data_IF_472385463388
#
_entry.id   IF_472385463388
#
_cell.length_a   1.000
_cell.length_b   1.000
_cell.length_c   1.000
_cell.angle_alpha   90.00
_cell.angle_beta   90.00
_cell.angle_gamma   90.00
#
_symmetry.space_group_name_H-M   'P 1'
#
loop_
_entity.id
_entity.type
_entity.pdbx_description
1 polymer ?
#
# COMPACT_ATOMS: atom_id res chain seq x y z
N UNK A 1 18.91 -53.26 28.19
CA UNK A 1 17.93 -52.14 27.97
C UNK A 1 18.91 -51.03 28.27
N UNK A 2 18.65 -50.07 27.22
CA UNK A 2 19.20 -48.36 27.72
C UNK A 2 19.47 -48.05 26.29
N UNK A 3 19.28 -48.36 25.21
CA UNK A 3 19.51 -47.71 23.58
C UNK A 3 18.50 -47.16 23.00
N UNK A 4 17.15 -48.56 23.47
CA UNK A 4 15.96 -47.72 22.81
C UNK A 4 15.37 -46.68 23.31
N UNK A 5 15.29 -46.20 23.85
CA UNK A 5 14.97 -45.05 24.72
C UNK A 5 15.10 -43.27 24.67
N UNK A 6 16.50 -43.26 24.45
CA UNK A 6 16.67 -42.06 23.47
C UNK A 6 16.43 -41.74 22.15
N UNK A 7 16.17 -42.84 21.48
CA UNK A 7 16.07 -42.68 19.88
C UNK A 7 14.68 -42.15 19.83
N UNK A 8 13.22 -42.36 20.45
CA UNK A 8 12.21 -42.41 20.20
C UNK A 8 11.67 -41.13 20.89
N UNK A 9 12.49 -40.27 21.90
CA UNK A 9 11.91 -39.33 22.60
C UNK A 9 13.09 -38.10 21.47
N UNK A 10 14.23 -38.11 21.09
CA UNK A 10 14.55 -37.21 19.83
C UNK A 10 13.70 -36.88 18.51
N UNK A 11 12.78 -38.16 18.02
CA UNK A 11 11.90 -38.26 16.83
C UNK A 11 10.75 -37.46 17.35
N UNK A 12 10.08 -37.92 18.36
CA UNK A 12 8.80 -36.78 18.58
C UNK A 12 9.07 -35.82 19.17
N UNK A 13 10.23 -34.83 19.15
CA UNK A 13 10.24 -34.09 19.40
C UNK A 13 10.47 -32.79 18.46
N UNK A 14 11.01 -33.76 17.48
CA UNK A 14 11.33 -33.05 15.74
C UNK A 14 9.65 -33.09 15.21
N UNK A 15 9.28 -33.71 15.40
CA UNK A 15 7.85 -33.82 14.87
C UNK A 15 6.99 -32.82 15.19
N UNK A 16 6.71 -32.16 16.38
CA UNK A 16 6.21 -31.44 16.86
C UNK A 16 6.83 -29.89 16.75
N UNK A 17 8.25 -29.80 16.56
CA UNK A 17 8.74 -28.25 15.77
C UNK A 17 8.00 -28.40 14.57
N UNK A 18 8.34 -29.19 13.88
CA UNK A 18 7.50 -29.21 12.20
C UNK A 18 5.87 -28.63 12.45
N UNK A 19 5.27 -29.20 12.94
CA UNK A 19 3.81 -29.29 13.16
C UNK A 19 3.31 -27.33 13.60
N UNK A 20 4.15 -26.58 14.51
CA UNK A 20 4.30 -25.79 15.03
C UNK A 20 4.66 -23.90 13.82
N UNK A 21 5.48 -24.70 13.07
CA UNK A 21 5.93 -23.88 11.96
C UNK A 21 5.69 -23.04 10.66
N UNK A 22 4.24 -23.75 10.68
CA UNK A 22 3.34 -23.70 9.26
C UNK A 22 2.24 -22.82 9.61
N UNK A 23 1.68 -23.18 11.54
CA UNK A 23 0.51 -22.16 11.70
C UNK A 23 1.00 -20.66 12.07
N UNK A 24 1.91 -19.51 11.29
CA UNK A 24 1.89 -18.94 11.10
C UNK A 24 0.67 -17.66 10.57
N UNK A 25 -0.46 -17.86 11.44
CA UNK A 25 -1.81 -16.74 10.72
C UNK A 25 -1.26 -15.67 9.91
N UNK A 26 -1.00 -16.09 8.90
CA UNK A 26 -0.86 -15.01 7.60
C UNK A 26 -2.52 -14.61 7.84
N UNK A 27 -2.71 -13.18 8.40
CA UNK A 27 -3.59 -12.39 8.00
C UNK A 27 -3.69 -11.94 6.51
N UNK A 28 -4.46 -12.57 5.86
CA UNK A 28 -4.61 -12.51 3.93
C UNK A 28 -6.20 -12.33 4.08
N UNK A 29 -6.20 -12.42 3.15
CA UNK A 29 -7.80 -11.60 2.62
C UNK A 29 -8.80 -12.63 2.72
N UNK A 30 -10.03 -12.73 3.56
CA UNK A 30 -10.93 -14.10 3.78
C UNK A 30 -11.60 -14.54 2.18
N UNK A 31 -11.77 -15.40 2.60
CA UNK A 31 -12.72 -16.13 0.91
C UNK A 31 -13.37 -15.65 0.61
N UNK A 32 -14.61 -15.43 1.79
CA UNK A 32 -16.15 -14.49 1.50
C UNK A 32 -15.87 -13.11 1.09
N UNK A 33 -14.54 -12.28 0.84
CA UNK A 33 -14.45 -11.28 0.39
C UNK A 33 -14.18 -11.36 -1.55
N UNK A 34 -13.60 -12.86 -1.33
CA UNK A 34 -13.66 -13.16 -3.27
C UNK A 34 -14.82 -13.84 -3.57
N UNK A 35 -15.34 -14.29 -2.62
CA UNK A 35 -16.77 -14.34 -3.09
C UNK A 35 -18.00 -13.67 -3.54
N UNK A 36 -17.94 -12.69 -2.69
CA UNK A 36 -18.74 -11.48 -3.12
C UNK A 36 -18.32 -10.64 -4.32
N UNK A 37 -17.36 -10.37 -4.20
CA UNK A 37 -16.44 -9.85 -5.04
C UNK A 37 -16.44 -10.10 -7.01
N UNK A 38 -17.02 -11.39 -6.72
CA UNK A 38 -17.21 -12.99 -8.18
C UNK A 38 -15.56 -12.80 -8.88
N UNK A 39 -14.55 -12.59 -7.54
CA UNK A 39 -13.39 -12.64 -8.70
C UNK A 39 -12.54 -14.01 -7.83
N UNK A 40 -11.73 -14.72 -9.14
CA UNK A 40 -10.38 -15.38 -8.39
C UNK A 40 -9.84 -15.10 -7.40
N UNK A 41 -9.81 -16.13 -6.28
CA UNK A 41 -8.18 -15.91 -5.24
C UNK A 41 -6.84 -15.89 -5.84
N UNK A 42 -7.02 -16.94 -6.45
CA UNK A 42 -5.36 -16.77 -7.72
C UNK A 42 -5.44 -15.98 -9.11
N UNK A 43 -6.28 -15.33 -8.72
CA UNK A 43 -6.55 -14.59 -10.29
C UNK A 43 -5.88 -13.39 -10.79
N UNK A 44 -5.95 -12.81 -11.84
CA UNK A 44 -4.68 -11.41 -11.73
C UNK A 44 -5.28 -10.08 -10.85
N UNK A 45 -3.90 -9.96 -10.22
CA UNK A 45 -3.99 -8.34 -9.06
C UNK A 45 -5.00 -7.34 -9.28
N UNK A 46 -4.70 -6.95 -10.75
CA UNK A 46 -5.77 -6.06 -11.47
C UNK A 46 -7.39 -5.90 -11.20
N UNK A 47 -7.67 -7.57 -11.74
CA UNK A 47 -9.32 -7.71 -11.61
C UNK A 47 -9.57 -7.53 -10.11
N UNK A 48 -8.77 -7.81 -9.15
CA UNK A 48 -9.00 -7.79 -7.40
C UNK A 48 -9.31 -6.52 -7.30
N UNK A 49 -8.32 -5.34 -7.48
CA UNK A 49 -8.00 -4.06 -7.25
C UNK A 49 -9.50 -3.49 -8.10
N UNK A 50 -9.83 -3.91 -9.26
CA UNK A 50 -10.81 -2.88 -9.98
C UNK A 50 -11.88 -3.20 -9.10
N UNK A 51 -12.14 -4.66 -8.59
CA UNK A 51 -13.40 -5.26 -7.66
C UNK A 51 -13.42 -4.28 -6.49
N UNK A 52 -12.29 -4.20 -5.68
CA UNK A 52 -12.26 -3.48 -4.44
C UNK A 52 -12.60 -1.87 -4.59
N UNK A 53 -12.00 -1.46 -5.61
CA UNK A 53 -12.14 -0.15 -5.98
C UNK A 53 -13.57 0.49 -6.35
N UNK A 54 -14.25 -0.02 -7.45
CA UNK A 54 -15.50 -0.14 -7.29
C UNK A 54 -16.43 -0.42 -6.36
N UNK A 55 -16.92 -1.11 -5.47
CA UNK A 55 -17.19 -1.55 -4.58
C UNK A 55 -16.87 0.28 -3.41
N UNK A 56 -15.71 0.26 -2.99
CA UNK A 56 -15.17 0.68 -2.68
C UNK A 56 -16.03 2.74 -2.36
N UNK A 57 -16.10 2.75 -4.45
CA UNK A 57 -16.40 3.88 -4.52
C UNK A 57 -17.92 4.24 -4.57
N UNK A 58 -18.69 2.84 -4.83
CA UNK A 58 -19.94 2.66 -4.94
C UNK A 58 -20.66 3.44 -3.66
N UNK A 59 -21.66 4.12 -4.30
CA UNK A 59 -22.79 5.16 -3.30
C UNK A 59 -23.79 4.54 -2.21
N UNK A 60 -23.94 2.98 -3.57
CA UNK A 60 -25.18 1.87 -3.08
C UNK A 60 -24.40 0.97 -1.52
N UNK A 61 -23.11 1.22 -1.57
CA UNK A 61 -22.01 0.26 -0.85
C UNK A 61 -21.66 0.94 0.30
N UNK A 62 -22.11 2.46 0.68
CA UNK A 62 -21.79 3.26 1.26
C UNK A 62 -20.26 4.72 1.18
N UNK A 63 -20.15 4.31 -0.19
CA UNK A 63 -19.36 5.67 -0.67
C UNK A 63 -20.29 6.98 -0.53
N UNK A 64 -19.68 8.21 -0.52
CA UNK A 64 -20.12 9.81 -0.27
C UNK A 64 -20.72 10.23 1.21
N UNK A 65 -21.47 10.95 1.06
CA UNK A 65 -22.23 12.04 2.07
C UNK A 65 -23.61 11.03 2.87
N UNK A 66 -23.79 9.54 2.34
CA UNK A 66 -24.66 8.75 2.99
C UNK A 66 -25.95 9.36 2.52
N UNK A 67 -27.32 8.47 3.28
CA UNK A 67 -28.34 8.72 2.95
C UNK A 67 -29.07 10.27 3.55
N UNK A 68 -28.31 10.46 4.57
CA UNK A 68 -28.91 11.72 5.43
C UNK A 68 -27.98 12.79 5.09
N UNK A 69 -27.54 13.19 4.24
CA UNK A 69 -26.68 14.12 3.56
C UNK A 69 -27.39 15.63 3.63
N UNK A 70 -28.91 15.51 3.68
CA UNK A 70 -29.47 16.93 3.48
C UNK A 70 -29.70 17.03 5.10
N UNK A 71 -29.23 16.63 6.34
CA UNK A 71 -29.33 16.99 7.62
C UNK A 71 -27.86 17.56 8.32
N UNK A 72 -26.88 17.66 7.35
CA UNK A 72 -25.70 18.11 7.67
C UNK A 72 -24.76 18.60 6.30
N UNK A 73 -23.95 19.74 6.89
CA UNK A 73 -23.03 20.36 5.73
C UNK A 73 -21.47 19.87 6.17
N UNK A 74 -20.31 20.40 5.00
CA UNK A 74 -19.19 19.34 5.37
C UNK A 74 -18.85 21.14 6.18
N UNK A 75 -17.75 20.64 6.86
CA UNK A 75 -16.95 22.26 7.41
C UNK A 75 -15.93 21.41 7.13
N UNK A 76 -14.57 22.69 6.74
CA UNK A 76 -13.51 22.84 6.24
C UNK A 76 -12.64 21.93 6.45
N UNK A 77 -12.52 21.04 7.52
CA UNK A 77 -12.04 19.23 7.95
C UNK A 77 -12.57 18.24 7.11
N UNK A 78 -13.68 18.48 6.80
CA UNK A 78 -14.20 17.77 6.14
C UNK A 78 -13.28 16.91 4.23
N UNK A 79 -12.84 18.09 4.05
CA UNK A 79 -11.74 17.55 3.07
C UNK A 79 -10.77 16.54 3.17
N UNK A 80 -10.32 16.51 4.55
CA UNK A 80 -9.54 15.60 4.93
C UNK A 80 -9.85 14.62 5.43
N UNK A 81 -11.36 14.19 6.22
CA UNK A 81 -11.66 12.80 6.71
C UNK A 81 -12.79 12.53 5.52
N UNK A 82 -13.27 13.08 4.28
CA UNK A 82 -13.80 12.11 3.07
C UNK A 82 -13.39 13.45 2.46
N UNK A 83 -12.18 13.38 1.85
CA UNK A 83 -11.23 13.99 0.84
C UNK A 83 -12.12 13.33 -0.76
N UNK A 84 -12.49 12.36 -0.88
CA UNK A 84 -13.32 11.65 -1.99
C UNK A 84 -14.65 12.75 -2.93
N UNK A 85 -15.14 13.40 -1.54
CA UNK A 85 -16.39 13.66 -1.52
C UNK A 85 -16.19 15.26 -1.37
N UNK A 86 -15.34 15.58 -0.83
CA UNK A 86 -15.03 17.33 -0.40
C UNK A 86 -13.53 17.94 -0.40
N UNK A 87 -12.70 16.70 -1.21
CA UNK A 87 -11.56 17.52 -1.23
C UNK A 87 -11.35 18.42 -3.01
N UNK A 88 -10.80 19.53 -2.90
CA UNK A 88 -10.46 20.48 -3.61
C UNK A 88 -8.58 21.10 -3.12
N UNK A 89 -8.06 20.78 -4.21
CA UNK A 89 -6.66 21.50 -4.67
C UNK A 89 -6.75 22.59 -3.87
N UNK A 90 -5.99 23.28 -3.40
CA UNK A 90 -5.41 24.57 -3.03
C UNK A 90 -5.37 25.71 -4.13
N UNK A 91 -6.32 26.56 -4.48
CA UNK A 91 -5.84 27.93 -4.52
C UNK A 91 -4.62 28.69 -5.03
N UNK A 92 -3.40 28.34 -4.40
CA UNK A 92 -2.08 28.39 -4.23
C UNK A 92 -1.01 27.42 -4.82
N UNK A 93 0.15 27.72 -4.86
CA UNK A 93 1.13 26.55 -5.29
C UNK A 93 1.44 26.94 -6.68
N UNK A 94 2.61 26.73 -7.07
CA UNK A 94 3.23 26.24 -8.34
C UNK A 94 3.07 24.79 -8.38
N UNK A 95 2.86 24.74 -9.73
CA UNK A 95 2.91 23.43 -10.72
C UNK A 95 4.81 22.69 -10.77
N UNK A 96 5.03 21.39 -10.34
CA UNK A 96 6.52 20.96 -10.37
C UNK A 96 6.49 19.33 -10.90
N UNK A 97 7.73 19.12 -11.08
CA UNK A 97 7.62 18.16 -11.05
C UNK A 97 7.96 17.23 -9.63
N UNK A 98 8.63 16.26 -9.78
CA UNK A 98 8.82 15.37 -8.46
C UNK A 98 9.99 16.30 -7.15
N UNK A 99 10.63 16.08 -8.09
CA UNK A 99 12.07 16.78 -7.44
C UNK A 99 11.55 18.38 -6.77
N UNK A 100 10.82 19.04 -7.28
CA UNK A 100 10.46 20.47 -7.46
C UNK A 100 9.10 19.93 -5.86
N UNK A 101 8.82 19.37 -5.76
CA UNK A 101 7.21 19.05 -4.66
C UNK A 101 8.79 18.93 -3.44
N UNK A 102 9.29 18.48 -3.51
CA UNK A 102 10.22 18.31 -2.29
C UNK A 102 11.36 19.33 -1.99
N UNK A 103 11.52 20.05 -3.07
CA UNK A 103 12.63 21.40 -2.30
C UNK A 103 11.75 22.16 -2.06
N UNK A 104 10.52 22.62 -2.59
CA UNK A 104 9.45 23.85 -1.84
C UNK A 104 8.78 23.03 -0.72
N UNK A 105 8.59 21.80 -0.74
CA UNK A 105 7.97 21.88 0.83
C UNK A 105 9.03 21.52 1.81
N UNK A 106 10.44 21.01 1.67
CA UNK A 106 11.36 21.70 2.87
C UNK A 106 11.21 22.77 3.35
N UNK A 107 10.95 23.99 2.73
CA UNK A 107 11.03 24.91 3.09
C UNK A 107 9.52 25.40 3.94
N UNK A 108 8.35 24.94 3.26
CA UNK A 108 6.84 25.54 3.56
C UNK A 108 6.70 24.51 4.66
N UNK A 109 6.64 23.18 4.56
CA UNK A 109 6.37 21.70 5.60
C UNK A 109 7.28 21.23 5.70
N UNK A 110 8.42 21.74 6.13
CA UNK A 110 9.62 20.84 6.74
C UNK A 110 9.65 19.64 7.40
N UNK A 111 8.51 19.12 8.22
CA UNK A 111 8.09 17.95 8.91
C UNK A 111 8.09 16.85 7.62
N UNK A 112 7.13 17.27 7.32
CA UNK A 112 6.73 15.81 6.14
C UNK A 112 7.63 15.65 5.11
N UNK A 113 8.13 16.60 5.00
CA UNK A 113 9.12 16.48 3.35
C UNK A 113 10.43 15.40 4.62
N UNK A 114 10.95 15.84 5.54
CA UNK A 114 11.45 15.02 7.02
C UNK A 114 11.18 13.94 7.09
N UNK A 115 10.13 13.26 7.32
CA UNK A 115 9.64 12.13 8.16
C UNK A 115 9.65 11.24 6.13
N UNK A 116 9.15 11.73 5.05
CA UNK A 116 9.22 11.07 4.20
C UNK A 116 11.23 10.76 3.72
N UNK A 117 11.58 11.38 3.54
CA UNK A 117 13.76 11.17 3.45
C UNK A 117 14.03 10.36 4.34
N UNK A 118 13.30 9.81 5.83
CA UNK A 118 13.69 8.91 6.70
C UNK A 118 12.47 7.83 6.43
N UNK A 119 11.43 7.47 5.49
CA UNK A 119 10.60 6.87 5.53
C UNK A 119 11.36 5.47 4.61
N UNK A 120 10.57 4.26 4.61
CA UNK A 120 10.95 3.19 3.45
C UNK A 120 10.34 3.74 1.82
N UNK A 121 9.68 4.39 2.20
CA UNK A 121 8.65 5.43 0.24
C UNK A 121 10.07 5.75 -0.08
N UNK A 122 10.57 6.45 0.61
CA UNK A 122 12.33 7.17 0.00
C UNK A 122 13.43 6.66 -0.43
N UNK A 123 13.22 4.83 0.21
CA UNK A 123 14.27 4.58 0.56
C UNK A 123 14.39 2.87 0.49
N UNK A 124 13.21 2.84 -1.12
CA UNK A 124 13.16 1.05 -1.49
C UNK A 124 14.47 0.12 -1.72
N UNK A 125 15.63 1.15 -1.74
CA UNK A 125 16.73 0.57 -2.11
C UNK A 125 17.34 -0.44 -0.57
N UNK A 126 17.39 0.08 0.68
CA UNK A 126 17.56 -0.24 1.82
C UNK A 126 16.53 -1.57 1.90
N UNK A 127 15.58 -1.74 1.42
CA UNK A 127 14.54 -2.65 1.76
C UNK A 127 15.44 -4.04 0.77
N UNK A 128 15.43 -3.64 -0.59
CA UNK A 128 16.48 -4.25 -1.48
C UNK A 128 17.61 -4.84 -0.81
N UNK A 129 18.43 -4.50 0.06
CA UNK A 129 19.30 -4.63 0.28
C UNK A 129 19.12 -5.67 2.00
N UNK A 130 18.25 -5.80 2.57
CA UNK A 130 18.30 -6.15 3.44
C UNK A 130 18.90 -7.84 3.34
N UNK A 131 19.32 -8.37 4.44
CA UNK A 131 20.14 -9.66 4.95
C UNK A 131 19.08 -10.42 5.17
N UNK A 132 18.31 -11.88 4.70
CA UNK A 132 18.12 -12.84 5.27
C UNK A 132 17.92 -12.99 6.85
N UNK A 133 19.29 -12.54 7.43
CA UNK A 133 18.73 -12.57 9.36
C UNK A 133 18.25 -11.32 9.53
N UNK A 134 18.04 -10.40 8.72
CA UNK A 134 17.08 -9.44 9.54
C UNK A 134 15.56 -9.24 9.94
N UNK A 135 15.02 -9.14 10.75
CA UNK A 135 14.00 -9.24 11.35
C UNK A 135 12.91 -8.90 9.97
N UNK A 136 13.13 -7.44 9.68
CA UNK A 136 12.45 -6.76 8.44
C UNK A 136 12.96 -7.52 7.24
N UNK A 137 13.26 -8.78 6.75
CA UNK A 137 13.38 -9.41 5.77
C UNK A 137 12.35 -9.50 4.41
N UNK A 138 10.97 -10.16 5.41
CA UNK A 138 9.81 -9.86 5.18
C UNK A 138 9.37 -8.74 3.84
N UNK A 139 10.08 -7.49 4.09
CA UNK A 139 9.36 -6.65 3.70
C UNK A 139 9.84 -6.61 2.10
N UNK A 140 11.03 -7.03 1.48
CA UNK A 140 11.42 -7.69 0.34
C UNK A 140 10.17 -8.10 -0.55
N UNK A 141 9.54 -9.79 -0.02
CA UNK A 141 8.69 -9.85 -0.33
C UNK A 141 7.55 -8.95 -0.70
N UNK A 142 6.89 -8.44 0.51
CA UNK A 142 6.20 -6.93 0.57
C UNK A 142 6.37 -6.68 -1.12
N UNK A 143 8.08 -5.83 -1.43
CA UNK A 143 7.99 -4.63 -2.24
C UNK A 143 8.14 -5.53 -3.70
N UNK A 144 8.28 -6.91 -3.59
CA UNK A 144 8.19 -7.48 -5.07
C UNK A 144 6.58 -7.37 -5.60
N UNK A 145 5.60 -8.46 -4.27
CA UNK A 145 4.41 -8.01 -4.48
C UNK A 145 3.42 -6.59 -5.33
N UNK A 146 4.59 -5.65 -4.31
CA UNK A 146 3.92 -3.92 -4.92
C UNK A 146 4.28 -3.78 -6.05
N UNK A 147 5.52 -4.42 -6.47
CA UNK A 147 6.04 -3.86 -8.06
C UNK A 147 5.04 -4.94 -9.12
N UNK A 148 4.66 -6.17 -8.69
CA UNK A 148 3.91 -6.93 -9.53
C UNK A 148 2.17 -6.57 -9.60
N UNK A 149 2.19 -5.92 -8.58
CA UNK A 149 0.40 -5.06 -8.66
C UNK A 149 0.29 -4.04 -9.71
N UNK A 150 1.82 -3.35 -9.62
CA UNK A 150 1.56 -2.24 -10.19
C UNK A 150 1.90 -2.36 -11.83
N UNK A 151 2.52 -3.77 -12.25
CA UNK A 151 2.86 -3.99 -13.46
C UNK A 151 1.72 -4.39 -13.98
N UNK A 152 1.00 -5.49 -12.63
CA UNK A 152 -0.69 -5.87 -13.21
C UNK A 152 -1.46 -4.54 -13.91
N UNK A 153 -1.59 -3.64 -13.15
CA UNK A 153 -2.46 -2.64 -13.10
C UNK A 153 -1.50 -1.62 -14.03
N UNK A 154 -0.86 -1.88 -15.25
CA UNK A 154 -0.03 -1.31 -16.44
C UNK A 154 0.43 -0.11 -15.53
N UNK A 155 0.94 0.38 -14.26
CA UNK A 155 1.52 1.30 -13.79
C UNK A 155 2.79 1.90 -14.24
N UNK A 156 3.90 0.10 -14.31
CA UNK A 156 4.69 -0.07 -13.96
C UNK A 156 4.82 -1.25 -15.32
N UNK A 157 6.22 -0.98 -16.17
CA UNK A 157 6.84 -1.73 -16.89
C UNK A 157 7.69 -3.17 -16.21
N UNK A 158 7.28 -4.75 -16.57
CA UNK A 158 7.88 -5.80 -16.66
C UNK A 158 9.32 -5.62 -16.06
N UNK A 159 10.12 -4.69 -16.59
CA UNK A 159 11.19 -4.59 -16.50
C UNK A 159 11.74 -4.01 -15.57
N UNK A 160 10.82 -3.07 -15.09
CA UNK A 160 10.72 -1.70 -14.15
C UNK A 160 11.69 -2.00 -12.63
N UNK A 161 11.67 -1.23 -11.84
CA UNK A 161 11.69 -1.41 -10.52
C UNK A 161 11.23 -0.14 -9.81
N UNK A 162 10.27 -0.28 -9.21
CA UNK A 162 10.27 1.09 -8.40
C UNK A 162 11.17 1.55 -7.53
N UNK A 163 11.57 2.59 -7.77
CA UNK A 163 12.93 3.65 -6.89
C UNK A 163 12.65 4.01 -5.69
N UNK A 164 11.58 4.84 -5.94
CA UNK A 164 10.74 5.28 -4.74
C UNK A 164 9.04 5.41 -4.59
N UNK A 165 8.68 5.72 -3.64
CA UNK A 165 7.61 6.20 -3.36
C UNK A 165 7.29 7.87 -3.15
N UNK A 166 7.46 8.66 -3.97
CA UNK A 166 7.46 10.41 -4.02
C UNK A 166 5.86 10.68 -3.42
N UNK A 167 6.42 12.14 -3.30
CA UNK A 167 5.21 12.77 -2.55
C UNK A 167 3.91 12.73 -4.24
N UNK A 168 4.50 13.06 -5.28
CA UNK A 168 3.40 12.93 -6.51
C UNK A 168 2.72 11.60 -6.87
N UNK A 169 3.68 10.62 -5.81
CA UNK A 169 2.57 8.83 -6.23
C UNK A 169 1.62 9.11 -5.39
N UNK A 170 1.58 9.26 -4.26
CA UNK A 170 0.21 9.49 -3.51
C UNK A 170 -0.51 10.74 -3.62
N UNK A 171 0.16 11.55 -4.00
CA UNK A 171 -1.11 13.12 -3.88
C UNK A 171 -1.32 13.60 -5.66
N UNK A 172 -0.57 12.96 -6.70
CA UNK A 172 -0.88 13.35 -7.54
C UNK A 172 -1.27 12.09 -8.36
N UNK A 173 -0.23 11.36 -9.05
CA UNK A 173 -0.74 9.86 -9.44
C UNK A 173 1.01 9.25 -9.50
N UNK A 174 0.39 8.12 -9.60
CA UNK A 174 1.21 6.53 -9.36
C UNK A 174 2.50 7.02 -10.68
N UNK A 175 3.53 7.02 -10.42
CA UNK A 175 4.46 6.77 -11.48
C UNK A 175 4.55 7.89 -12.68
N UNK A 176 3.51 8.91 -12.77
CA UNK A 176 3.28 10.02 -13.71
C UNK A 176 4.80 10.59 -13.63
N UNK A 177 5.37 11.21 -14.73
CA UNK A 177 6.80 11.68 -14.90
C UNK A 177 6.97 12.80 -15.16
N UNK A 178 5.74 13.29 -16.24
CA UNK A 178 5.69 15.22 -16.35
C UNK A 178 5.49 15.81 -15.00
N UNK A 179 5.21 17.42 -15.51
CA UNK A 179 4.73 18.12 -14.29
C UNK A 179 3.37 18.13 -13.83
N UNK A 180 2.95 18.49 -12.34
CA UNK A 180 2.03 18.29 -11.64
C UNK A 180 1.41 19.70 -11.70
N UNK A 181 0.22 20.31 -11.85
CA UNK A 181 -0.59 21.63 -11.51
C UNK A 181 -0.90 21.61 -9.99
N UNK A 182 -0.06 22.29 -9.39
CA UNK A 182 -0.73 22.20 -7.47
C UNK A 182 -1.77 22.35 -7.50
N UNK A 183 -2.87 23.20 -7.86
CA UNK A 183 -4.22 23.95 -8.29
C UNK A 183 -4.97 22.99 -8.76
N UNK A 184 -4.67 21.60 -9.19
CA UNK A 184 -5.68 20.87 -10.51
C UNK A 184 -5.58 19.71 -10.41
N UNK A 185 -4.21 18.98 -10.00
CA UNK A 185 -3.81 17.84 -10.37
C UNK A 185 -4.02 16.50 -8.93
N UNK A 186 -3.68 17.61 -7.51
CA UNK A 186 -3.87 17.25 -6.58
C UNK A 186 -5.12 16.53 -5.75
N UNK A 187 -4.85 15.27 -5.37
CA UNK A 187 -5.73 14.26 -4.88
C UNK A 187 -5.46 13.63 -3.69
#
# INVERSE_FOLDING_TARGET
MKFAGKVICGIALVGCWALLSDNQAKADIPDETFEVLGVDRDGDPAELYDALEWRYHDPEEGAGEGSHSDFWDPILFSKYTNPTSFYEPPDKGKGSGRQGCVECHEKDTPGHTMAWKGSVHANLNEIRNLEPSDSRFYKKDKLKKVERNLVALGLLDEEQILTEVSCMDCHVEILRTDSADHKRDLR
#
